data_IF_372648101835
#
_entry.id   IF_372648101835
#
_cell.length_a   1.000
_cell.length_b   1.000
_cell.length_c   1.000
_cell.angle_alpha   90.00
_cell.angle_beta   90.00
_cell.angle_gamma   90.00
#
_symmetry.space_group_name_H-M   'P 1'
#
loop_
_entity.id
_entity.type
_entity.pdbx_description
1 polymer ?
#
# COMPACT_ATOMS: atom_id res chain seq x y z
N UNK A 1 22.51 -2.05 9.24
CA UNK A 1 22.04 -3.65 9.51
C UNK A 1 20.89 -3.12 8.48
N UNK A 2 20.17 -4.25 7.13
CA UNK A 2 18.91 -4.07 6.54
C UNK A 2 17.84 -4.29 7.65
N UNK A 3 17.13 -3.53 7.03
CA UNK A 3 16.00 -3.98 7.87
C UNK A 3 14.87 -4.88 8.36
N UNK A 4 15.11 -5.73 6.64
CA UNK A 4 15.00 -7.48 6.77
C UNK A 4 16.09 -8.11 8.05
N UNK A 5 16.71 -7.81 8.56
CA UNK A 5 18.09 -8.13 9.21
C UNK A 5 17.75 -7.89 10.77
N UNK A 6 17.01 -7.03 10.77
CA UNK A 6 17.18 -6.04 12.32
C UNK A 6 15.46 -6.52 12.54
N UNK A 7 14.41 -6.71 11.92
CA UNK A 7 13.36 -7.30 12.38
C UNK A 7 13.36 -9.03 12.49
N UNK A 8 14.14 -9.75 11.96
CA UNK A 8 13.98 -10.87 11.95
C UNK A 8 15.10 -11.19 13.74
N UNK A 9 15.90 -10.66 14.18
CA UNK A 9 16.50 -10.12 14.93
C UNK A 9 15.62 -9.89 16.14
N UNK A 10 14.86 -9.04 15.86
CA UNK A 10 14.27 -8.51 17.03
C UNK A 10 13.12 -9.51 18.01
N UNK A 11 12.53 -9.99 16.36
CA UNK A 11 11.27 -11.41 16.44
C UNK A 11 11.75 -12.30 17.12
N UNK A 12 13.06 -12.94 16.98
CA UNK A 12 14.13 -14.07 17.03
C UNK A 12 14.43 -13.82 18.92
N UNK A 13 15.16 -12.47 19.36
CA UNK A 13 15.31 -12.25 20.65
C UNK A 13 14.46 -12.60 21.33
N UNK A 14 13.16 -11.28 21.15
CA UNK A 14 11.49 -11.17 22.13
C UNK A 14 11.26 -12.82 22.18
N UNK A 15 11.11 -14.14 21.05
CA UNK A 15 11.00 -15.20 21.11
C UNK A 15 11.76 -16.18 22.08
N UNK A 16 13.23 -16.05 21.90
CA UNK A 16 13.84 -16.65 23.17
C UNK A 16 13.53 -16.09 24.36
N UNK A 17 13.42 -14.74 24.35
CA UNK A 17 13.34 -13.78 25.82
C UNK A 17 11.65 -14.53 26.47
N UNK A 18 10.60 -14.66 25.97
CA UNK A 18 9.63 -15.24 26.20
C UNK A 18 9.67 -16.59 26.67
N UNK A 19 10.38 -17.71 25.74
CA UNK A 19 10.47 -18.81 26.11
C UNK A 19 11.29 -18.98 27.48
N UNK A 20 12.32 -18.20 27.75
CA UNK A 20 13.21 -18.65 28.78
C UNK A 20 12.51 -18.30 30.17
N UNK A 21 11.95 -16.94 29.55
CA UNK A 21 11.14 -16.32 31.10
C UNK A 21 10.03 -17.64 31.44
N UNK A 22 9.08 -17.89 30.51
CA UNK A 22 7.95 -18.82 30.68
C UNK A 22 8.72 -20.40 30.81
N UNK A 23 9.34 -20.58 30.41
CA UNK A 23 10.14 -21.86 30.56
C UNK A 23 10.78 -21.91 32.23
N UNK A 24 11.36 -20.43 32.97
CA UNK A 24 12.10 -20.92 34.08
C UNK A 24 10.75 -20.20 34.99
N UNK A 25 9.75 -19.63 34.75
CA UNK A 25 8.47 -19.97 35.99
C UNK A 25 7.79 -21.28 35.47
N UNK A 26 7.73 -22.16 35.18
CA UNK A 26 7.14 -23.69 34.70
C UNK A 26 8.30 -23.72 35.78
N UNK A 27 9.21 -24.09 35.66
CA UNK A 27 10.16 -24.97 36.49
C UNK A 27 9.89 -24.91 37.57
N UNK A 28 10.26 -23.07 38.19
CA UNK A 28 9.75 -22.83 39.58
C UNK A 28 8.89 -23.43 39.93
N UNK A 29 7.66 -23.33 39.46
CA UNK A 29 6.26 -23.49 40.42
C UNK A 29 6.00 -25.07 40.04
N UNK A 30 6.30 -25.79 39.38
CA UNK A 30 6.09 -26.97 39.01
C UNK A 30 6.69 -27.93 40.04
N UNK A 31 7.56 -27.89 40.83
CA UNK A 31 8.59 -28.75 42.08
C UNK A 31 7.61 -28.26 43.11
N UNK A 32 6.95 -26.93 43.26
CA UNK A 32 6.26 -26.83 44.76
C UNK A 32 4.79 -27.15 44.28
N UNK A 33 4.40 -27.22 43.37
CA UNK A 33 3.23 -27.90 42.86
C UNK A 33 2.83 -29.29 43.10
N UNK A 34 3.56 -29.80 42.67
CA UNK A 34 3.99 -31.44 43.17
C UNK A 34 4.09 -31.70 44.64
N UNK A 35 5.06 -31.23 45.12
CA UNK A 35 5.05 -30.87 46.75
C UNK A 35 4.07 -31.20 47.65
N UNK A 36 3.33 -30.37 46.81
CA UNK A 36 1.67 -29.95 47.78
C UNK A 36 1.09 -30.58 47.04
N UNK A 37 1.04 -31.09 46.08
CA UNK A 37 0.13 -32.09 45.52
C UNK A 37 -0.11 -33.57 46.22
N UNK A 38 1.45 -33.81 46.74
CA UNK A 38 1.44 -35.29 47.06
C UNK A 38 1.64 -35.11 48.77
N UNK A 39 1.88 -33.89 48.98
CA UNK A 39 1.13 -33.25 50.76
C UNK A 39 -0.17 -33.88 50.95
N UNK A 40 -0.77 -33.39 49.90
CA UNK A 40 -2.16 -33.42 50.14
C UNK A 40 -2.74 -34.99 50.13
N UNK A 41 -2.34 -35.77 49.14
CA UNK A 41 -2.82 -37.16 48.74
C UNK A 41 -2.10 -37.51 50.18
N UNK A 42 -0.82 -37.36 50.56
CA UNK A 42 -0.43 -38.47 51.98
C UNK A 42 -1.58 -37.75 52.96
N UNK A 43 -1.83 -36.61 53.29
CA UNK A 43 -2.63 -36.20 54.17
C UNK A 43 -4.08 -36.84 54.06
N UNK A 44 -4.66 -36.99 52.99
CA UNK A 44 -5.98 -37.90 52.36
C UNK A 44 -6.09 -39.03 52.61
N UNK A 45 -4.87 -39.59 52.37
CA UNK A 45 -4.44 -41.10 52.54
C UNK A 45 -4.01 -41.59 54.03
N UNK A 46 -3.64 -40.74 54.88
CA UNK A 46 -2.96 -40.85 55.78
C UNK A 46 -4.28 -40.48 56.91
N UNK A 47 -5.50 -39.68 57.01
CA UNK A 47 -6.50 -39.56 57.50
C UNK A 47 -7.78 -40.73 57.54
N UNK A 48 -7.45 -41.26 56.21
CA UNK A 48 -8.30 -42.40 55.82
C UNK A 48 -7.89 -43.90 56.71
N UNK A 49 -6.20 -44.00 56.59
CA UNK A 49 -5.80 -44.92 56.89
C UNK A 49 -5.76 -44.64 58.86
N UNK A 50 -6.12 -43.56 59.47
CA UNK A 50 -6.12 -43.04 60.83
C UNK A 50 -7.61 -43.61 61.24
N UNK A 51 -8.31 -43.29 60.80
CA UNK A 51 -9.79 -43.66 60.89
C UNK A 51 -10.43 -44.88 60.78
N UNK A 52 -9.53 -45.60 59.66
CA UNK A 52 -9.81 -47.14 59.60
C UNK A 52 -8.96 -47.66 61.00
N UNK A 53 -7.99 -47.30 61.33
CA UNK A 53 -7.18 -48.26 62.05
C UNK A 53 -8.13 -47.80 63.82
N UNK A 54 -8.78 -46.90 63.88
CA UNK A 54 -9.40 -46.18 65.07
C UNK A 54 -10.79 -47.25 64.86
N UNK A 55 -11.42 -47.17 63.83
CA UNK A 55 -12.71 -48.14 64.12
C UNK A 55 -12.28 -49.63 64.30
N UNK A 56 -11.89 -50.27 63.20
CA UNK A 56 -10.87 -51.50 63.41
C UNK A 56 -9.65 -51.96 64.88
N UNK A 57 -9.28 -51.16 65.30
CA UNK A 57 -8.43 -51.46 66.48
C UNK A 57 -8.65 -50.99 67.82
N UNK A 58 -9.82 -50.72 67.96
CA UNK A 58 -9.60 -49.73 68.96
C UNK A 58 -9.35 -50.02 70.34
N UNK A 59 -8.88 -51.23 70.75
CA UNK A 59 -8.84 -52.39 71.41
C UNK A 59 -7.80 -53.23 70.98
N UNK A 60 -6.40 -52.98 71.83
CA UNK A 60 -5.22 -53.57 71.61
C UNK A 60 -4.88 -55.26 71.34
N UNK A 61 -5.85 -55.63 70.76
CA UNK A 61 -5.64 -56.94 69.95
C UNK A 61 -4.86 -57.49 69.01
N UNK A 62 -4.76 -56.65 67.78
CA UNK A 62 -3.79 -57.70 66.95
C UNK A 62 -2.84 -56.50 66.07
N UNK A 63 -1.57 -56.50 66.64
CA UNK A 63 -0.78 -55.30 66.17
C UNK A 63 0.07 -56.32 64.63
N UNK A 64 -0.36 -57.48 64.84
CA UNK A 64 0.24 -58.46 63.70
C UNK A 64 -0.58 -58.85 62.00
N UNK A 65 -2.04 -58.73 62.63
CA UNK A 65 -2.39 -57.99 61.39
C UNK A 65 -2.08 -56.62 60.76
N UNK A 66 -2.85 -55.78 61.36
CA UNK A 66 -2.03 -54.36 61.36
C UNK A 66 -0.76 -54.44 60.89
N UNK A 67 -0.06 -54.66 60.71
CA UNK A 67 1.26 -54.75 59.92
C UNK A 67 1.38 -55.13 58.89
N UNK A 68 0.54 -56.59 58.86
CA UNK A 68 0.24 -57.05 57.50
C UNK A 68 0.10 -56.10 56.53
N UNK A 69 -1.18 -55.49 56.77
CA UNK A 69 -2.24 -54.78 56.29
C UNK A 69 -1.20 -53.72 55.38
N UNK A 70 -0.69 -53.06 56.73
CA UNK A 70 0.00 -51.47 56.30
C UNK A 70 1.23 -51.87 54.94
N UNK A 71 1.97 -53.29 55.39
CA UNK A 71 3.53 -53.69 54.35
C UNK A 71 2.68 -54.19 53.07
N UNK A 72 0.96 -54.73 52.80
CA UNK A 72 0.71 -54.68 51.50
C UNK A 72 0.61 -53.32 50.84
N UNK A 73 0.36 -52.30 51.47
CA UNK A 73 0.09 -51.28 51.02
C UNK A 73 1.50 -50.30 50.16
N UNK A 74 2.53 -51.06 50.09
CA UNK A 74 3.58 -50.43 49.47
C UNK A 74 3.91 -48.75 50.07
N UNK A 75 3.05 -48.31 50.70
CA UNK A 75 3.47 -47.28 51.77
C UNK A 75 4.50 -47.16 52.99
N UNK A 76 5.28 -45.78 52.78
CA UNK A 76 6.56 -45.64 53.83
C UNK A 76 5.85 -44.62 54.87
N UNK A 77 5.46 -45.45 55.92
CA UNK A 77 5.01 -44.62 56.98
C UNK A 77 5.53 -45.04 58.67
N UNK A 78 5.31 -44.41 59.56
CA UNK A 78 5.49 -44.56 60.75
C UNK A 78 4.63 -44.39 61.95
N UNK A 79 4.15 -45.18 62.96
CA UNK A 79 3.91 -44.99 64.18
C UNK A 79 4.81 -44.44 65.04
N UNK A 80 4.39 -43.42 65.31
CA UNK A 80 5.30 -42.71 66.27
C UNK A 80 4.27 -42.43 67.48
N UNK A 81 5.20 -42.45 68.42
CA UNK A 81 4.70 -42.20 69.91
C UNK A 81 5.21 -40.67 70.56
N UNK A 82 4.24 -39.57 70.56
CA UNK A 82 4.82 -38.58 71.28
C UNK A 82 5.41 -38.47 72.65
N UNK A 83 4.77 -39.50 73.30
CA UNK A 83 5.12 -39.15 74.60
C UNK A 83 6.28 -39.79 75.36
N UNK A 84 6.95 -41.33 74.29
CA UNK A 84 7.60 -42.20 74.89
C UNK A 84 8.85 -41.63 74.01
N UNK A 85 8.30 -40.39 72.64
CA UNK A 85 9.60 -40.29 71.90
C UNK A 85 10.22 -41.27 71.22
N UNK A 86 9.75 -42.65 70.43
CA UNK A 86 9.91 -43.73 70.00
C UNK A 86 8.79 -43.98 69.15
N UNK A 87 9.14 -44.50 67.84
CA UNK A 87 8.67 -45.70 66.60
C UNK A 87 8.12 -46.64 67.06
N UNK A 88 6.73 -46.82 67.28
CA UNK A 88 6.02 -47.69 67.89
C UNK A 88 6.26 -49.30 66.38
N UNK A 89 5.94 -48.48 65.54
CA UNK A 89 6.03 -49.53 64.05
C UNK A 89 6.32 -48.69 63.27
N UNK A 90 7.12 -49.54 62.13
CA UNK A 90 7.44 -48.76 60.71
C UNK A 90 7.80 -49.63 59.42
N UNK A 91 6.69 -49.15 58.21
CA UNK A 91 6.92 -49.96 57.28
C UNK A 91 8.57 -49.97 56.92
N UNK A 92 9.56 -49.34 56.99
CA UNK A 92 11.02 -49.68 56.59
C UNK A 92 11.83 -49.72 57.65
N UNK A 93 13.09 -50.90 56.96
CA UNK A 93 13.88 -51.22 57.96
C UNK A 93 14.13 -50.37 59.22
N UNK A 94 14.84 -50.82 60.54
CA UNK A 94 15.07 -50.00 61.40
C UNK A 94 16.30 -49.37 61.42
N UNK A 95 17.27 -49.75 60.44
CA UNK A 95 18.13 -48.64 60.29
C UNK A 95 18.22 -47.69 59.33
N UNK A 96 17.34 -47.29 58.70
CA UNK A 96 16.22 -46.31 57.98
C UNK A 96 15.94 -45.61 59.04
N UNK A 97 15.16 -45.84 59.97
CA UNK A 97 14.06 -45.57 61.14
C UNK A 97 15.09 -44.53 61.84
N UNK A 98 15.94 -45.33 61.97
CA UNK A 98 17.41 -44.52 63.38
C UNK A 98 17.85 -43.28 62.46
N UNK A 99 18.44 -43.52 61.27
CA UNK A 99 18.86 -42.44 60.19
C UNK A 99 18.03 -41.52 60.37
N UNK A 100 16.50 -41.50 60.13
CA UNK A 100 15.40 -40.43 59.95
C UNK A 100 15.59 -39.52 61.18
N UNK A 101 15.51 -40.34 62.71
CA UNK A 101 15.73 -39.45 63.70
C UNK A 101 16.90 -39.04 63.90
N UNK A 102 18.30 -39.46 63.12
CA UNK A 102 19.46 -39.02 63.56
C UNK A 102 19.32 -37.12 62.66
N UNK A 103 18.91 -37.60 61.38
CA UNK A 103 18.60 -36.32 60.79
C UNK A 103 17.71 -35.01 60.84
N UNK A 104 16.50 -35.75 61.16
CA UNK A 104 15.32 -35.18 61.32
C UNK A 104 14.60 -34.64 62.96
N UNK A 105 13.90 -33.67 63.22
CA UNK A 105 13.27 -32.97 64.46
C UNK A 105 12.01 -33.22 64.33
N UNK A 106 11.62 -34.71 64.91
CA UNK A 106 10.07 -35.18 65.00
C UNK A 106 9.64 -34.16 65.81
N UNK A 107 10.27 -33.47 67.61
CA UNK A 107 9.36 -32.94 67.64
C UNK A 107 8.52 -31.33 66.76
N UNK A 108 9.16 -31.53 65.88
CA UNK A 108 8.84 -30.00 64.81
C UNK A 108 7.71 -30.28 64.01
N UNK A 109 6.08 -30.21 64.35
CA UNK A 109 5.35 -30.52 63.69
C UNK A 109 4.78 -29.57 62.93
N UNK A 110 5.37 -28.72 62.36
CA UNK A 110 5.75 -28.12 60.90
C UNK A 110 6.35 -28.34 59.45
N UNK A 111 7.61 -28.97 59.82
CA UNK A 111 8.18 -29.42 59.05
C UNK A 111 7.59 -30.64 58.03
N UNK A 112 7.61 -29.98 56.38
CA UNK A 112 6.83 -30.92 56.00
C UNK A 112 7.92 -31.56 54.79
N UNK A 113 9.13 -31.42 54.97
CA UNK A 113 10.29 -31.93 54.28
C UNK A 113 11.35 -32.75 55.45
N UNK A 114 11.82 -33.72 54.71
CA UNK A 114 12.77 -35.17 55.65
C UNK A 114 14.13 -35.07 55.08
N UNK A 115 14.89 -35.29 55.48
CA UNK A 115 15.98 -35.46 54.75
C UNK A 115 16.61 -37.15 55.70
N UNK A 116 17.14 -37.72 54.79
CA UNK A 116 18.03 -38.99 55.38
C UNK A 116 19.24 -39.03 53.97
N UNK A 117 20.18 -39.22 54.27
CA UNK A 117 21.66 -38.44 53.48
C UNK A 117 21.28 -37.66 52.80
N UNK A 118 21.23 -38.21 51.39
CA UNK A 118 21.10 -37.44 50.38
C UNK A 118 19.92 -37.51 49.84
N UNK A 119 18.88 -38.35 50.54
CA UNK A 119 17.48 -38.28 49.74
C UNK A 119 16.85 -37.30 50.51
N UNK A 120 15.82 -36.44 50.24
CA UNK A 120 14.44 -35.52 50.93
C UNK A 120 13.35 -36.55 50.16
N UNK A 121 12.60 -35.97 51.42
CA UNK A 121 10.96 -36.80 51.37
C UNK A 121 10.30 -35.74 52.03
N UNK A 122 8.88 -36.02 51.54
CA UNK A 122 7.94 -34.98 51.78
C UNK A 122 6.44 -36.01 52.45
N UNK A 123 6.92 -35.55 53.84
CA UNK A 123 6.13 -35.43 55.38
C UNK A 123 4.87 -35.19 55.56
N UNK A 124 3.81 -35.94 55.75
CA UNK A 124 2.40 -35.75 56.36
C UNK A 124 2.35 -36.05 57.68
N UNK A 125 2.17 -35.88 58.61
CA UNK A 125 1.77 -36.06 60.20
C UNK A 125 0.19 -35.94 60.17
N UNK A 126 -0.22 -36.71 60.80
CA UNK A 126 -1.44 -37.16 61.53
C UNK A 126 -1.91 -37.49 63.16
N UNK A 127 -2.89 -36.93 63.18
CA UNK A 127 -2.71 -37.70 64.86
C UNK A 127 -3.48 -38.86 64.77
N UNK A 128 -3.59 -39.67 65.34
CA UNK A 128 -3.86 -40.89 65.43
C UNK A 128 -4.75 -40.83 66.93
N UNK A 129 -6.28 -40.47 67.27
CA UNK A 129 -6.65 -40.33 68.08
C UNK A 129 -6.38 -39.84 68.97
N UNK A 130 -6.33 -38.06 68.80
CA UNK A 130 -6.03 -37.05 69.53
C UNK A 130 -6.35 -36.67 71.08
N UNK A 131 -7.16 -37.58 72.15
CA UNK A 131 -7.55 -37.06 73.07
C UNK A 131 -6.79 -38.67 74.28
N UNK A 132 -6.20 -39.09 73.81
CA UNK A 132 -6.41 -40.33 74.43
C UNK A 132 -4.46 -40.82 74.39
N UNK A 133 -3.45 -40.83 73.51
CA UNK A 133 -2.14 -41.56 73.43
C UNK A 133 -1.15 -40.63 72.55
N UNK A 134 -1.60 -39.56 71.67
CA UNK A 134 -0.01 -38.72 71.24
C UNK A 134 0.23 -39.83 69.94
N UNK A 135 -0.38 -40.53 69.82
CA UNK A 135 0.33 -41.28 68.63
C UNK A 135 -0.12 -40.20 67.14
N UNK A 136 1.23 -40.43 65.99
CA UNK A 136 0.99 -39.76 65.18
C UNK A 136 1.13 -41.52 64.19
N UNK A 137 0.77 -40.75 63.17
CA UNK A 137 0.85 -41.36 61.55
C UNK A 137 1.48 -40.45 61.05
N UNK A 138 3.19 -40.81 60.84
CA UNK A 138 3.99 -39.97 59.42
C UNK A 138 4.01 -40.65 58.33
N UNK A 139 3.64 -40.55 56.83
CA UNK A 139 3.86 -40.75 55.92
C UNK A 139 4.73 -39.81 55.01
N UNK A 140 5.56 -40.85 54.06
CA UNK A 140 6.61 -40.33 53.87
C UNK A 140 6.62 -40.83 51.82
N UNK A 141 7.25 -39.40 51.31
CA UNK A 141 7.67 -40.11 49.81
C UNK A 141 8.64 -39.54 49.40
N UNK A 142 9.38 -40.31 48.80
CA UNK A 142 10.72 -40.01 48.49
C UNK A 142 10.29 -39.40 47.11
N UNK A 143 11.65 -37.63 47.63
CA UNK A 143 11.53 -37.07 45.98
C UNK A 143 12.06 -37.31 44.54
N UNK A 144 12.82 -38.43 45.12
CA UNK A 144 13.18 -38.83 43.81
C UNK A 144 12.30 -39.70 42.73
N UNK A 145 11.18 -40.00 43.13
CA UNK A 145 9.80 -40.11 42.30
C UNK A 145 9.28 -38.95 41.58
N UNK A 146 8.76 -37.51 42.36
CA UNK A 146 8.74 -36.48 42.01
C UNK A 146 9.58 -36.14 41.05
N UNK A 147 10.94 -36.03 41.07
CA UNK A 147 12.03 -35.53 40.33
C UNK A 147 11.95 -36.27 38.94
N UNK A 148 11.61 -37.55 38.82
CA UNK A 148 11.19 -38.53 37.72
C UNK A 148 9.95 -38.00 36.77
N UNK A 149 9.00 -37.56 37.74
CA UNK A 149 7.97 -36.92 37.08
C UNK A 149 8.61 -35.50 36.43
N UNK A 150 8.46 -34.87 37.00
CA UNK A 150 9.33 -33.54 36.77
C UNK A 150 10.14 -33.61 35.59
N UNK A 151 11.00 -34.50 35.42
CA UNK A 151 12.26 -34.74 34.59
C UNK A 151 11.28 -34.87 33.06
N UNK A 152 10.18 -35.70 32.74
CA UNK A 152 9.17 -36.29 31.88
C UNK A 152 8.47 -34.96 31.76
N UNK A 153 7.95 -34.53 32.29
CA UNK A 153 7.38 -32.91 32.17
C UNK A 153 8.09 -32.22 31.47
N UNK A 154 9.45 -31.87 31.94
CA UNK A 154 10.69 -31.01 31.39
C UNK A 154 10.81 -31.44 29.95
N UNK A 155 11.36 -32.81 29.31
CA UNK A 155 11.10 -32.97 28.09
C UNK A 155 10.07 -32.83 26.75
N UNK A 156 9.01 -32.89 27.49
CA UNK A 156 7.70 -32.89 26.87
C UNK A 156 7.90 -31.33 26.46
N UNK A 157 8.10 -30.57 27.48
CA UNK A 157 7.76 -29.13 27.67
C UNK A 157 8.97 -28.74 26.30
N UNK A 158 10.23 -29.18 26.37
CA UNK A 158 11.42 -28.79 25.81
C UNK A 158 10.57 -29.04 24.38
N UNK A 159 10.47 -30.17 24.19
CA UNK A 159 10.30 -30.65 22.50
C UNK A 159 8.73 -29.46 22.20
N UNK A 160 7.97 -29.16 22.92
CA UNK A 160 6.70 -27.90 22.65
C UNK A 160 7.75 -26.70 22.29
N UNK A 161 8.62 -26.57 23.35
CA UNK A 161 9.34 -24.90 22.36
C UNK A 161 10.08 -25.18 21.91
N UNK A 162 10.58 -26.26 21.45
CA UNK A 162 11.45 -26.35 20.04
C UNK A 162 10.34 -26.24 18.86
N UNK A 163 9.53 -27.08 18.81
CA UNK A 163 8.27 -27.00 17.49
C UNK A 163 7.64 -25.17 17.69
N UNK A 164 7.60 -24.65 18.73
CA UNK A 164 7.35 -23.36 18.46
C UNK A 164 8.05 -22.65 18.74
N UNK A 165 9.70 -22.65 18.72
CA UNK A 165 10.65 -22.06 18.23
C UNK A 165 10.60 -22.23 16.21
N UNK A 166 10.44 -22.92 16.00
CA UNK A 166 10.72 -23.70 13.91
C UNK A 166 9.83 -22.97 13.82
N UNK A 167 8.19 -22.86 14.52
CA UNK A 167 7.03 -22.33 13.49
C UNK A 167 7.54 -20.96 13.50
N UNK A 168 7.97 -20.38 14.66
CA UNK A 168 8.02 -18.77 14.42
C UNK A 168 9.20 -18.21 13.61
N UNK A 169 10.37 -18.69 13.66
CA UNK A 169 11.52 -18.92 12.45
C UNK A 169 11.01 -18.90 11.14
N UNK A 170 9.77 -19.75 10.59
CA UNK A 170 9.09 -19.84 9.37
C UNK A 170 8.06 -18.92 9.25
N UNK A 171 7.51 -18.94 10.15
CA UNK A 171 6.66 -17.77 10.36
C UNK A 171 7.11 -16.08 9.59
N UNK A 172 7.98 -15.80 10.88
CA UNK A 172 9.30 -14.42 10.31
C UNK A 172 9.63 -14.62 9.00
N UNK A 173 10.09 -15.85 8.64
CA UNK A 173 10.73 -16.08 7.17
C UNK A 173 9.42 -15.24 6.35
N UNK A 174 8.39 -16.22 5.99
CA UNK A 174 7.32 -15.72 5.88
C UNK A 174 6.64 -14.58 5.61
N UNK A 175 6.84 -13.85 6.66
CA UNK A 175 6.02 -12.40 6.96
C UNK A 175 7.20 -11.70 6.08
N UNK A 176 8.55 -11.81 6.25
CA UNK A 176 9.62 -10.67 5.92
C UNK A 176 9.71 -11.08 4.47
N UNK A 177 9.23 -12.34 3.92
CA UNK A 177 9.68 -12.24 2.47
C UNK A 177 8.10 -11.41 1.49
N UNK A 178 6.98 -12.06 2.47
CA UNK A 178 5.33 -11.43 1.83
C UNK A 178 5.23 -10.09 1.95
N UNK A 179 5.76 -9.06 3.02
CA UNK A 179 5.71 -8.01 3.55
C UNK A 179 6.68 -7.09 3.20
N UNK A 180 7.65 -7.33 3.98
CA UNK A 180 9.04 -6.06 4.02
C UNK A 180 10.02 -6.12 2.74
N UNK A 181 10.26 -7.48 1.92
CA UNK A 181 10.97 -7.54 0.55
C UNK A 181 10.42 -6.76 -0.44
N UNK A 182 8.62 -6.96 -0.97
CA UNK A 182 8.07 -5.91 -1.50
C UNK A 182 8.41 -4.27 -1.51
N UNK A 183 8.47 -3.93 0.37
CA UNK A 183 7.67 -2.70 0.16
C UNK A 183 9.28 -2.16 0.14
N UNK A 184 10.52 -3.12 0.34
CA UNK A 184 11.86 -2.36 0.23
C UNK A 184 12.56 -2.51 -1.22
N UNK A 185 11.41 -3.21 -2.08
CA UNK A 185 11.60 -3.23 -3.42
C UNK A 185 11.07 -1.78 -4.15
N UNK A 186 9.94 -1.80 -3.26
CA UNK A 186 8.90 -0.30 -3.98
C UNK A 186 9.76 1.09 -3.75
N UNK A 187 10.10 0.75 -2.15
CA UNK A 187 11.25 1.75 -2.46
C UNK A 187 12.30 2.59 -3.26
N UNK A 188 13.03 1.33 -3.77
CA UNK A 188 13.74 1.26 -4.62
C UNK A 188 13.62 1.89 -6.18
N UNK A 189 12.39 1.23 -6.37
CA UNK A 189 11.39 1.95 -7.70
C UNK A 189 11.09 3.33 -7.42
N UNK A 190 10.96 4.00 -6.21
CA UNK A 190 10.27 5.09 -5.97
C UNK A 190 11.83 6.32 -6.27
N UNK A 191 12.62 5.62 -5.44
CA UNK A 191 13.63 6.16 -5.77
C UNK A 191 14.94 6.33 -7.37
N UNK A 192 14.33 5.44 -8.03
CA UNK A 192 14.71 5.50 -9.34
C UNK A 192 13.63 6.37 -9.99
N UNK A 193 12.51 6.87 -9.84
CA UNK A 193 11.47 7.58 -10.02
C UNK A 193 11.98 9.27 -9.72
N UNK A 194 12.32 8.98 -9.02
CA UNK A 194 12.88 10.15 -8.18
C UNK A 194 13.92 10.77 -8.85
N UNK A 195 14.94 9.94 -9.51
CA UNK A 195 16.32 10.60 -10.17
C UNK A 195 15.82 10.22 -11.73
N UNK A 196 14.81 10.06 -11.93
CA UNK A 196 14.05 10.18 -13.52
C UNK A 196 14.60 9.18 -14.17
N UNK A 197 15.24 8.04 -13.37
CA UNK A 197 15.63 6.86 -14.29
C UNK A 197 14.86 5.98 -14.78
N UNK A 198 13.64 6.28 -15.52
CA UNK A 198 11.89 5.73 -15.57
C UNK A 198 12.03 4.35 -16.57
N UNK A 199 12.99 4.05 -17.49
CA UNK A 199 13.41 2.96 -18.37
C UNK A 199 14.02 2.05 -17.19
N UNK A 200 14.18 2.18 -16.14
CA UNK A 200 14.64 1.13 -15.05
C UNK A 200 14.02 0.56 -14.18
N UNK A 201 12.55 1.36 -13.95
CA UNK A 201 11.37 0.81 -13.45
C UNK A 201 10.77 -0.50 -14.00
N UNK A 202 11.13 -1.55 -13.13
CA UNK A 202 10.72 -3.06 -12.97
C UNK A 202 9.40 -3.03 -12.04
N UNK A 203 8.53 -3.78 -12.63
CA UNK A 203 7.55 -4.60 -11.76
C UNK A 203 7.72 -5.43 -11.10
N UNK A 204 7.22 -5.25 -9.72
CA UNK A 204 7.80 -5.95 -8.29
C UNK A 204 6.55 -7.53 -8.33
N UNK A 205 7.34 -8.83 -7.84
CA UNK A 205 6.04 -9.71 -7.47
C UNK A 205 5.54 -9.29 -6.40
N UNK A 206 4.49 -9.24 -5.73
CA UNK A 206 4.00 -8.54 -4.73
C UNK A 206 2.50 -9.17 -4.63
N UNK A 207 1.42 -9.06 -3.56
CA UNK A 207 -0.09 -9.56 -3.35
C UNK A 207 -0.79 -9.13 -2.61
N UNK A 208 -1.85 -9.24 -2.12
CA UNK A 208 -2.79 -8.10 -1.77
C UNK A 208 -2.66 -7.00 -1.99
N UNK A 209 -2.99 -5.78 -0.85
CA UNK A 209 -2.69 -4.21 -1.25
C UNK A 209 -1.37 -4.01 -1.49
N UNK A 210 -0.17 -4.92 -1.39
CA UNK A 210 0.91 -4.11 -1.92
C UNK A 210 1.01 -4.26 -3.22
N UNK A 211 0.47 -5.26 -3.83
CA UNK A 211 0.22 -5.55 -5.42
C UNK A 211 -0.34 -3.91 -6.08
N UNK A 212 -1.72 -3.36 -5.55
CA UNK A 212 -2.34 -2.49 -5.86
C UNK A 212 -1.37 -1.04 -5.89
N UNK A 213 -0.63 -1.02 -4.74
CA UNK A 213 0.40 -0.08 -4.46
C UNK A 213 1.22 -0.20 -5.53
N UNK A 214 2.09 -1.13 -5.70
CA UNK A 214 2.99 -1.62 -7.04
C UNK A 214 2.15 -0.84 -8.13
N UNK A 215 0.94 -1.78 -8.45
CA UNK A 215 0.29 -1.01 -9.74
C UNK A 215 0.39 0.40 -10.16
N UNK A 216 0.02 1.17 -9.20
CA UNK A 216 -0.09 2.37 -8.80
C UNK A 216 1.24 3.36 -9.20
N UNK A 217 2.56 2.61 -8.51
CA UNK A 217 3.59 3.62 -8.44
C UNK A 217 3.72 3.23 -10.20
N UNK A 218 3.70 2.00 -10.77
CA UNK A 218 4.48 1.49 -11.80
C UNK A 218 3.39 2.35 -13.15
N UNK A 219 2.01 2.84 -12.85
CA UNK A 219 1.27 3.69 -13.49
C UNK A 219 2.10 4.97 -13.91
N UNK A 220 1.78 5.40 -12.51
CA UNK A 220 2.32 7.05 -11.96
C UNK A 220 3.84 7.28 -12.66
N UNK A 221 4.63 6.46 -12.54
CA UNK A 221 5.99 6.26 -13.47
C UNK A 221 5.98 6.46 -14.98
N UNK A 222 4.97 5.59 -15.72
CA UNK A 222 4.85 5.37 -17.11
C UNK A 222 4.35 7.31 -17.57
N UNK A 223 3.53 7.47 -16.66
CA UNK A 223 2.50 8.82 -16.45
C UNK A 223 3.95 9.91 -16.61
N UNK A 224 4.27 9.87 -15.59
CA UNK A 224 5.48 10.47 -15.39
C UNK A 224 6.33 10.55 -16.60
N UNK A 225 6.69 9.65 -17.00
CA UNK A 225 8.16 9.33 -18.08
C UNK A 225 7.27 10.10 -19.53
N UNK A 226 5.68 9.41 -20.02
CA UNK A 226 5.50 10.68 -20.81
C UNK A 226 5.27 11.53 -21.05
N UNK A 227 4.82 12.16 -19.34
CA UNK A 227 4.64 13.66 -19.15
C UNK A 227 5.97 14.26 -19.85
N UNK A 228 7.04 13.73 -19.16
CA UNK A 228 8.35 14.79 -19.11
C UNK A 228 8.92 14.41 -20.80
N UNK A 229 8.59 13.01 -21.32
CA UNK A 229 9.43 13.25 -23.11
C UNK A 229 8.57 14.13 -23.98
N UNK A 230 7.03 14.43 -23.61
CA UNK A 230 6.36 14.76 -24.11
C UNK A 230 6.93 16.77 -23.70
N UNK A 231 7.23 16.95 -22.88
CA UNK A 231 7.50 18.48 -22.43
C UNK A 231 9.34 18.70 -22.93
N UNK A 232 10.27 17.49 -23.21
CA UNK A 232 11.37 17.80 -23.73
C UNK A 232 11.26 18.00 -25.08
N UNK A 233 10.61 17.35 -25.44
CA UNK A 233 10.40 17.89 -27.34
C UNK A 233 9.36 18.82 -27.43
N UNK A 234 8.59 19.27 -26.56
CA UNK A 234 8.33 20.52 -26.42
C UNK A 234 8.91 21.75 -26.46
N UNK A 235 9.76 21.80 -25.68
CA UNK A 235 10.98 22.89 -25.67
C UNK A 235 11.70 22.71 -26.58
N UNK A 236 12.12 21.39 -27.22
CA UNK A 236 13.29 21.34 -28.14
C UNK A 236 12.28 21.96 -29.20
N UNK A 237 11.31 22.13 -29.76
CA UNK A 237 10.50 21.93 -31.07
C UNK A 237 10.52 23.85 -30.99
N UNK A 238 9.77 24.01 -29.54
CA UNK A 238 9.65 26.08 -29.40
C UNK A 238 11.38 26.37 -30.01
N UNK A 239 12.50 25.68 -29.02
CA UNK A 239 13.41 26.23 -29.35
C UNK A 239 14.37 26.53 -31.11
N UNK A 240 13.58 25.21 -32.06
CA UNK A 240 13.93 25.63 -33.18
C UNK A 240 12.87 26.51 -33.77
N UNK A 241 11.38 26.46 -33.53
CA UNK A 241 10.86 27.61 -34.01
C UNK A 241 10.53 29.07 -33.87
N UNK A 242 11.58 29.15 -32.89
CA UNK A 242 11.81 30.44 -32.49
C UNK A 242 13.30 31.10 -33.23
N UNK A 243 14.18 30.16 -33.14
CA UNK A 243 15.57 30.58 -33.85
C UNK A 243 15.45 30.42 -35.65
N UNK A 244 14.57 30.44 -36.35
CA UNK A 244 14.31 30.25 -37.65
C UNK A 244 14.37 31.53 -38.07
N UNK A 245 13.07 32.05 -36.96
CA UNK A 245 12.64 33.59 -37.41
C UNK A 245 13.94 34.60 -36.59
N UNK A 246 14.30 34.21 -35.54
CA UNK A 246 15.31 35.29 -35.31
C UNK A 246 16.97 35.32 -36.44
N UNK A 247 17.19 34.01 -36.84
CA UNK A 247 18.21 34.14 -37.89
C UNK A 247 17.92 34.90 -38.90
N UNK A 248 16.46 34.46 -39.57
CA UNK A 248 16.21 35.07 -40.56
C UNK A 248 16.39 37.01 -40.27
N UNK A 249 15.70 37.64 -39.37
CA UNK A 249 15.76 39.32 -38.84
C UNK A 249 17.55 39.34 -38.15
N UNK A 250 18.29 38.46 -37.83
CA UNK A 250 19.56 38.88 -37.58
C UNK A 250 20.74 38.71 -39.03
N UNK A 251 20.18 38.04 -40.02
CA UNK A 251 20.56 37.76 -41.40
C UNK A 251 20.59 39.31 -42.24
N UNK A 252 19.00 39.41 -42.15
CA UNK A 252 18.42 40.79 -42.59
C UNK A 252 19.09 42.56 -41.94
N UNK A 253 19.11 42.28 -40.94
CA UNK A 253 19.48 43.50 -40.20
C UNK A 253 21.59 43.52 -40.39
N UNK A 254 22.22 42.51 -40.22
CA UNK A 254 23.94 42.23 -40.87
C UNK A 254 23.94 42.86 -41.75
N UNK A 255 23.04 42.54 -43.42
CA UNK A 255 22.96 42.36 -44.26
C UNK A 255 22.93 44.33 -44.80
N UNK A 256 21.61 44.26 -44.17
CA UNK A 256 22.01 46.10 -44.06
C UNK A 256 22.65 46.80 -43.76
N UNK A 257 23.24 46.46 -41.92
CA UNK A 257 24.54 47.33 -41.66
C UNK A 257 25.45 47.22 -42.47
N UNK A 258 25.76 46.20 -43.26
CA UNK A 258 27.57 45.93 -43.73
C UNK A 258 26.94 46.26 -45.65
N UNK A 259 26.02 47.00 -45.65
CA UNK A 259 25.49 47.96 -47.26
C UNK A 259 25.53 46.33 -47.79
N UNK A 260 25.37 45.37 -47.98
CA UNK A 260 25.05 44.14 -48.51
C UNK A 260 23.39 44.58 -49.63
N UNK A 261 22.08 45.30 -48.69
CA UNK A 261 20.82 45.18 -49.06
C UNK A 261 21.27 47.36 -49.22
N UNK A 262 20.22 47.25 -50.03
CA UNK A 262 20.76 48.69 -50.43
C UNK A 262 19.16 49.32 -50.93
N UNK A 263 18.57 50.73 -51.16
CA UNK A 263 17.40 50.82 -51.75
C UNK A 263 15.90 50.31 -51.57
N UNK A 264 15.55 49.50 -52.72
CA UNK A 264 14.41 48.65 -52.53
C UNK A 264 14.66 47.45 -51.89
N UNK A 265 15.95 46.85 -51.78
CA UNK A 265 15.99 45.12 -51.19
C UNK A 265 15.81 45.82 -49.75
N UNK A 266 16.70 46.46 -49.15
CA UNK A 266 16.78 47.40 -48.11
C UNK A 266 14.91 47.33 -47.71
N UNK A 267 14.47 47.80 -48.07
CA UNK A 267 13.17 48.37 -47.35
C UNK A 267 12.07 46.53 -47.48
N UNK A 268 12.50 45.72 -48.24
CA UNK A 268 12.25 45.20 -48.65
C UNK A 268 12.15 43.75 -47.26
N UNK A 269 14.20 43.93 -47.03
CA UNK A 269 14.73 43.27 -45.85
C UNK A 269 13.80 43.94 -44.21
N UNK A 270 13.70 45.10 -44.15
CA UNK A 270 12.70 45.40 -43.16
C UNK A 270 11.42 45.18 -42.61
N UNK A 271 10.78 45.15 -44.18
CA UNK A 271 9.12 44.52 -43.88
C UNK A 271 9.57 42.62 -43.52
N UNK A 272 10.40 42.25 -44.37
CA UNK A 272 10.14 40.75 -43.78
C UNK A 272 11.13 40.74 -42.11
N UNK A 273 11.77 41.88 -42.07
CA UNK A 273 11.74 41.57 -40.49
C UNK A 273 10.32 41.80 -39.42
N UNK A 274 9.65 43.05 -39.74
CA UNK A 274 8.72 42.97 -39.41
C UNK A 274 7.85 41.91 -38.76
N UNK A 275 7.84 41.24 -40.24
CA UNK A 275 6.69 39.97 -40.64
C UNK A 275 7.52 39.00 -39.53
N UNK A 276 8.56 38.42 -39.12
CA UNK A 276 8.83 37.29 -38.40
C UNK A 276 8.86 38.00 -37.08
N UNK A 277 8.91 39.07 -36.78
CA UNK A 277 8.37 39.68 -35.46
C UNK A 277 7.03 39.46 -35.01
N UNK A 278 6.50 39.86 -35.89
CA UNK A 278 5.09 39.59 -35.87
C UNK A 278 4.68 38.17 -35.22
N UNK A 279 4.84 37.38 -36.30
CA UNK A 279 5.29 36.27 -35.88
C UNK A 279 5.61 35.28 -35.06
N UNK A 280 6.76 35.91 -34.10
CA UNK A 280 7.49 35.27 -33.06
C UNK A 280 6.56 35.76 -32.07
N UNK A 281 5.86 37.16 -32.15
CA UNK A 281 4.94 37.34 -31.22
C UNK A 281 3.58 36.34 -30.75
N UNK A 282 3.08 36.00 -31.90
CA UNK A 282 1.91 35.16 -32.37
C UNK A 282 3.01 33.90 -31.77
N UNK A 283 3.63 33.38 -31.74
CA UNK A 283 3.96 31.97 -31.27
C UNK A 283 4.59 32.04 -29.99
N UNK A 284 5.32 33.13 -29.20
CA UNK A 284 5.17 33.05 -27.51
C UNK A 284 3.86 33.17 -27.16
N UNK A 285 3.11 33.97 -28.00
CA UNK A 285 1.36 34.18 -26.96
C UNK A 285 0.80 32.90 -27.08
N UNK A 286 0.82 32.05 -28.12
CA UNK A 286 0.60 30.05 -28.60
C UNK A 286 0.79 29.86 -27.47
N UNK A 287 2.19 29.57 -26.92
CA UNK A 287 2.93 29.19 -25.92
C UNK A 287 2.59 29.20 -24.62
N UNK A 288 2.36 30.85 -24.32
CA UNK A 288 1.81 31.36 -23.13
C UNK A 288 0.51 30.58 -22.88
N UNK A 289 -0.63 30.66 -23.83
CA UNK A 289 -1.86 30.38 -23.61
C UNK A 289 -1.74 28.53 -22.97
N UNK A 290 -1.09 27.63 -23.47
CA UNK A 290 -0.84 26.48 -23.63
C UNK A 290 -0.65 26.15 -22.36
N UNK A 291 0.86 26.82 -21.60
CA UNK A 291 1.09 26.57 -20.60
C UNK A 291 0.17 26.83 -19.52
N UNK A 292 -0.38 28.21 -19.65
CA UNK A 292 -1.86 28.72 -18.61
C UNK A 292 -2.65 27.55 -18.78
N UNK A 293 -2.89 26.68 -20.18
CA UNK A 293 -4.10 25.80 -20.04
C UNK A 293 -3.66 24.57 -19.22
N UNK A 294 -2.36 24.24 -19.31
CA UNK A 294 -1.68 22.98 -18.61
C UNK A 294 -2.24 23.31 -17.14
N UNK A 295 -1.41 24.73 -16.45
CA UNK A 295 -1.85 24.79 -15.00
C UNK A 295 -2.47 25.39 -14.58
N UNK A 296 -3.47 26.23 -15.15
CA UNK A 296 -4.67 27.44 -14.56
C UNK A 296 -6.15 26.91 -14.55
N UNK A 297 -6.74 26.62 -13.29
CA UNK A 297 -7.95 26.27 -13.31
C UNK A 297 -8.95 27.66 -13.49
N UNK A 298 -8.47 28.61 -13.89
CA UNK A 298 -9.20 29.61 -14.45
C UNK A 298 -10.31 29.12 -16.02
N UNK A 299 -10.60 28.09 -15.54
CA UNK A 299 -11.97 28.09 -16.66
C UNK A 299 -13.41 28.92 -16.24
N UNK A 300 -13.84 29.51 -16.44
CA UNK A 300 -15.01 30.66 -16.25
C UNK A 300 -16.49 30.03 -16.95
N UNK A 301 -16.71 28.71 -17.26
CA UNK A 301 -17.70 28.56 -17.78
C UNK A 301 -19.17 29.16 -17.71
N UNK A 302 -19.90 29.69 -19.05
CA UNK A 302 -21.04 30.52 -19.17
C UNK A 302 -21.95 29.42 -19.96
N UNK A 303 -22.84 29.62 -20.04
CA UNK A 303 -23.90 29.41 -20.59
C UNK A 303 -24.23 29.62 -22.12
N UNK A 304 -23.88 28.88 -23.33
CA UNK A 304 -23.34 29.69 -24.53
C UNK A 304 -24.72 29.07 -25.64
N UNK A 305 -24.92 29.31 -26.53
CA UNK A 305 -25.90 28.99 -27.52
C UNK A 305 -24.27 28.23 -28.49
N UNK A 306 -24.46 27.18 -28.91
CA UNK A 306 -24.20 26.50 -30.41
C UNK A 306 -23.65 27.74 -31.31
N UNK A 307 -25.30 28.20 -31.62
CA UNK A 307 -25.33 28.83 -32.94
C UNK A 307 -25.14 30.04 -33.04
N UNK A 308 -25.28 30.97 -31.97
CA UNK A 308 -23.95 32.27 -31.75
C UNK A 308 -23.01 32.18 -31.90
N UNK A 309 -21.91 31.18 -30.84
CA UNK A 309 -20.71 30.87 -31.20
C UNK A 309 -20.18 30.48 -32.50
N UNK A 310 -20.65 29.85 -33.22
CA UNK A 310 -20.48 29.21 -34.53
C UNK A 310 -20.75 31.05 -35.66
N UNK A 311 -21.65 31.94 -34.88
CA UNK A 311 -21.77 33.02 -35.92
C UNK A 311 -20.78 34.11 -35.48
N UNK A 312 -20.21 33.96 -34.22
CA UNK A 312 -19.07 34.86 -33.99
C UNK A 312 -17.89 34.37 -34.39
N UNK A 313 -17.54 33.41 -35.01
CA UNK A 313 -16.53 32.34 -35.28
C UNK A 313 -16.46 33.39 -36.71
N UNK A 314 -17.48 33.14 -37.61
CA UNK A 314 -17.41 33.29 -38.57
C UNK A 314 -17.54 34.70 -39.19
N UNK A 315 -17.96 35.58 -38.28
CA UNK A 315 -17.71 37.06 -38.43
C UNK A 315 -16.10 37.28 -37.97
N UNK A 316 -15.86 36.75 -37.26
CA UNK A 316 -14.38 37.16 -36.37
C UNK A 316 -13.35 36.75 -37.92
N UNK A 317 -13.68 35.77 -38.18
CA UNK A 317 -13.12 35.39 -39.81
C UNK A 317 -13.13 35.15 -41.01
N UNK A 318 -14.57 36.68 -41.34
CA UNK A 318 -15.11 37.43 -42.45
C UNK A 318 -14.03 38.00 -43.68
N UNK A 319 -13.27 38.45 -42.37
CA UNK A 319 -12.09 39.52 -43.74
C UNK A 319 -11.16 37.84 -44.44
N UNK A 320 -10.91 37.17 -43.49
CA UNK A 320 -9.78 36.35 -44.05
C UNK A 320 -10.32 35.00 -45.00
N UNK A 321 -11.75 34.86 -44.80
CA UNK A 321 -12.41 34.25 -45.74
C UNK A 321 -12.77 34.77 -47.37
N UNK A 322 -13.46 36.26 -46.98
CA UNK A 322 -13.12 36.78 -48.41
C UNK A 322 -12.11 37.04 -49.23
N UNK A 323 -10.68 37.29 -48.52
CA UNK A 323 -9.56 37.19 -49.19
C UNK A 323 -9.26 35.65 -50.23
N UNK A 324 -9.59 34.94 -49.33
CA UNK A 324 -9.54 33.82 -49.78
C UNK A 324 -10.22 33.12 -50.68
N UNK A 325 -11.32 33.74 -51.34
CA UNK A 325 -12.17 33.46 -51.98
C UNK A 325 -13.28 32.14 -51.44
N UNK A 326 -13.26 31.86 -50.02
CA UNK A 326 -14.06 30.62 -49.01
C UNK A 326 -15.31 31.10 -49.13
N UNK A 327 -16.14 30.58 -49.47
CA UNK A 327 -17.37 30.42 -49.05
C UNK A 327 -17.77 28.94 -48.05
N UNK A 328 -18.97 29.68 -46.92
CA UNK A 328 -18.82 28.86 -45.59
C UNK A 328 -20.19 28.49 -46.02
N UNK A 329 -20.82 27.22 -46.13
CA UNK A 329 -21.90 26.72 -45.88
C UNK A 329 -22.56 26.17 -44.02
N UNK A 330 -22.92 27.43 -43.37
CA UNK A 330 -23.51 26.97 -42.03
C UNK A 330 -24.40 26.33 -41.85
N UNK A 331 -24.90 25.31 -41.42
CA UNK A 331 -25.81 24.19 -41.18
C UNK A 331 -26.29 23.89 -39.50
N UNK A 332 -26.87 25.00 -38.95
CA UNK A 332 -27.03 24.28 -37.37
C UNK A 332 -29.20 24.29 -37.04
N UNK A 333 -29.04 23.02 -36.60
CA UNK A 333 -30.59 21.92 -36.97
C UNK A 333 -31.26 22.71 -35.32
N UNK A 334 -30.74 22.82 -34.53
CA UNK A 334 -31.48 23.81 -33.15
C UNK A 334 -30.25 24.58 -32.34
N UNK A 335 -31.50 25.11 -31.62
CA UNK A 335 -30.37 25.82 -30.62
C UNK A 335 -30.11 25.43 -29.23
N UNK A 336 -28.53 24.98 -29.70
CA UNK A 336 -28.10 24.01 -28.88
C UNK A 336 -27.17 24.70 -27.73
N UNK A 337 -27.84 24.99 -26.28
CA UNK A 337 -26.94 25.31 -25.24
C UNK A 337 -25.37 24.53 -24.85
N UNK A 338 -24.63 25.00 -24.43
CA UNK A 338 -23.43 24.30 -24.11
C UNK A 338 -23.07 25.43 -23.00
N UNK A 339 -22.36 24.43 -22.12
CA UNK A 339 -21.45 25.16 -20.62
C UNK A 339 -19.62 25.50 -21.01
N UNK A 340 -19.26 26.48 -21.35
CA UNK A 340 -18.44 26.88 -22.13
C UNK A 340 -17.37 28.22 -21.56
N UNK A 341 -15.84 28.00 -21.16
CA UNK A 341 -15.53 29.70 -21.31
C UNK A 341 -15.48 30.02 -22.91
N UNK A 342 -16.40 30.96 -22.80
CA UNK A 342 -16.86 31.63 -24.80
C UNK A 342 -15.43 32.19 -24.81
N UNK A 343 -14.72 33.19 -24.05
CA UNK A 343 -13.17 33.67 -25.14
C UNK A 343 -12.33 32.17 -25.50
N UNK A 344 -12.38 31.38 -24.33
CA UNK A 344 -11.73 29.76 -24.99
C UNK A 344 -12.11 29.38 -26.13
N UNK A 345 -13.32 29.02 -26.09
CA UNK A 345 -13.85 28.03 -26.95
C UNK A 345 -14.27 29.09 -28.33
N UNK A 346 -14.43 30.13 -28.68
CA UNK A 346 -14.33 31.13 -29.80
C UNK A 346 -12.70 31.03 -30.34
N UNK A 347 -11.84 30.78 -29.37
CA UNK A 347 -10.37 30.78 -29.76
C UNK A 347 -9.89 29.21 -30.86
N UNK A 348 -10.62 28.14 -29.55
CA UNK A 348 -10.71 27.07 -29.96
C UNK A 348 -11.41 26.83 -31.82
N UNK A 349 -12.69 26.69 -32.01
CA UNK A 349 -13.39 27.08 -33.02
C UNK A 349 -12.41 27.73 -33.90
N UNK A 350 -12.47 28.85 -33.74
CA UNK A 350 -11.27 29.87 -34.85
C UNK A 350 -9.87 29.42 -34.94
N UNK A 351 -9.68 28.42 -34.57
CA UNK A 351 -8.48 27.81 -35.19
C UNK A 351 -8.46 26.86 -35.82
N UNK A 352 -9.49 25.93 -35.63
CA UNK A 352 -9.87 24.95 -36.54
C UNK A 352 -10.51 25.31 -37.58
N UNK A 353 -11.22 26.86 -37.88
CA UNK A 353 -11.83 27.28 -38.99
C UNK A 353 -10.49 27.81 -40.15
N UNK A 354 -9.89 28.33 -39.37
CA UNK A 354 -8.69 29.30 -40.05
C UNK A 354 -7.96 28.09 -40.69
N UNK A 355 -7.72 26.64 -39.57
CA UNK A 355 -7.28 25.53 -40.42
C UNK A 355 -7.54 25.35 -41.74
N UNK A 356 -9.00 24.88 -41.65
CA UNK A 356 -10.09 24.50 -43.02
C UNK A 356 -9.95 25.51 -44.17
N UNK A 357 -9.61 26.85 -43.80
CA UNK A 357 -9.61 28.12 -44.67
C UNK A 357 -8.24 28.07 -45.49
N UNK A 358 -6.90 27.49 -45.20
CA UNK A 358 -5.84 27.40 -45.03
C UNK A 358 -5.68 25.97 -45.77
N UNK A 359 -6.78 25.30 -46.12
CA UNK A 359 -6.29 24.39 -46.74
C UNK A 359 -7.57 23.90 -47.86
N UNK A 360 -8.32 24.41 -47.37
CA UNK A 360 -9.77 24.40 -48.82
C UNK A 360 -9.89 25.32 -49.85
N UNK A 361 -10.02 24.87 -50.59
CA UNK A 361 -9.85 24.98 -52.47
C UNK A 361 -11.09 26.38 -52.56
N UNK A 362 -12.16 25.92 -52.07
CA UNK A 362 -13.41 26.78 -52.37
C UNK A 362 -14.32 26.82 -51.13
N UNK A 363 -14.62 25.77 -50.32
CA UNK A 363 -15.76 25.63 -49.78
C UNK A 363 -15.31 25.09 -48.28
N UNK A 364 -16.36 25.80 -47.31
CA UNK A 364 -16.44 25.38 -46.30
C UNK A 364 -17.37 24.81 -45.31
N UNK A 365 -17.62 23.67 -44.66
CA UNK A 365 -18.74 23.47 -44.45
C UNK A 365 -18.52 23.05 -42.97
N UNK A 366 -19.74 24.21 -41.89
CA UNK A 366 -19.56 24.14 -40.45
C UNK A 366 -21.52 23.65 -39.99
N UNK A 367 -21.21 22.30 -39.50
CA UNK A 367 -22.82 21.59 -39.38
C UNK A 367 -22.79 21.29 -37.49
N UNK A 368 -23.46 21.53 -37.19
CA UNK A 368 -24.05 21.76 -36.05
C UNK A 368 -25.17 20.75 -35.18
N UNK A 369 -25.42 19.58 -35.02
CA UNK A 369 -26.56 18.96 -34.14
C UNK A 369 -26.44 18.46 -33.01
N UNK A 370 -26.97 18.03 -32.08
CA UNK A 370 -27.39 17.09 -31.24
C UNK A 370 -27.61 15.35 -31.54
N UNK A 371 -26.22 14.48 -30.84
CA UNK A 371 -26.68 13.28 -30.91
C UNK A 371 -26.38 12.63 -29.70
N UNK A 372 -27.07 11.73 -29.17
CA UNK A 372 -27.04 11.02 -27.78
C UNK A 372 -26.13 11.80 -26.94
N UNK A 373 -26.91 12.68 -26.66
CA UNK A 373 -26.75 13.95 -25.66
C UNK A 373 -25.62 15.30 -25.69
N UNK A 374 -25.12 14.97 -26.95
CA UNK A 374 -23.98 15.49 -27.06
C UNK A 374 -24.04 16.57 -28.24
N UNK A 375 -23.66 17.72 -28.21
CA UNK A 375 -23.43 18.64 -29.58
C UNK A 375 -22.74 18.00 -30.31
N UNK A 376 -22.85 17.88 -31.39
CA UNK A 376 -21.42 17.76 -32.12
C UNK A 376 -21.25 18.71 -33.40
N UNK A 377 -20.24 19.34 -32.91
CA UNK A 377 -19.68 20.26 -34.38
C UNK A 377 -18.99 19.69 -35.00
N UNK A 378 -19.23 19.87 -36.38
CA UNK A 378 -18.26 19.28 -37.30
C UNK A 378 -17.99 20.54 -38.68
N UNK A 379 -16.12 21.07 -38.58
CA UNK A 379 -15.98 21.56 -39.58
C UNK A 379 -15.32 20.83 -40.85
N UNK A 380 -15.82 20.78 -41.39
CA UNK A 380 -15.20 20.32 -43.10
C UNK A 380 -14.88 21.02 -44.38
N UNK A 381 -13.87 20.79 -45.24
CA UNK A 381 -12.97 21.83 -46.10
C UNK A 381 -13.25 20.46 -47.09
N UNK A 382 -13.15 21.44 -48.53
CA UNK A 382 -12.08 20.84 -49.87
C UNK A 382 -11.56 20.83 -50.25
N UNK A 383 -10.32 20.29 -49.50
CA UNK A 383 -9.14 20.47 -49.74
C UNK A 383 -8.41 19.04 -49.98
N UNK A 384 -7.37 18.47 -49.77
CA UNK A 384 -6.83 17.17 -49.91
C UNK A 384 -6.52 16.26 -48.68
N UNK A 385 -7.61 16.86 -47.87
CA UNK A 385 -7.61 16.29 -46.34
C UNK A 385 -6.26 16.10 -45.64
N UNK A 386 -6.44 15.32 -44.78
CA UNK A 386 -4.85 15.09 -43.58
C UNK A 386 -4.28 13.64 -43.99
N UNK A 387 -3.25 13.66 -43.99
CA UNK A 387 -2.60 12.17 -44.02
C UNK A 387 -2.34 11.44 -43.62
N UNK A 388 -2.77 10.28 -43.86
CA UNK A 388 -2.67 9.07 -42.40
C UNK A 388 -2.11 9.16 -41.33
N UNK A 389 -0.57 9.20 -41.68
CA UNK A 389 0.17 9.18 -41.10
C UNK A 389 0.15 10.34 -40.03
N UNK A 390 0.08 11.66 -40.28
CA UNK A 390 -0.61 12.29 -39.53
C UNK A 390 -1.82 12.33 -38.44
N UNK A 391 -2.96 11.79 -39.09
CA UNK A 391 -4.23 11.44 -37.85
C UNK A 391 -4.00 11.49 -36.71
N UNK A 392 -2.76 10.81 -36.08
CA UNK A 392 -2.40 10.36 -34.71
C UNK A 392 -2.11 11.42 -33.98
N UNK A 393 -1.30 12.28 -34.61
CA UNK A 393 -0.20 13.64 -34.20
C UNK A 393 -0.67 14.84 -34.35
N UNK A 394 -1.83 14.81 -35.44
CA UNK A 394 -2.21 16.13 -36.03
C UNK A 394 -2.55 17.65 -34.70
N UNK A 395 -2.93 16.79 -33.71
CA UNK A 395 -3.36 17.54 -32.42
C UNK A 395 -2.01 17.51 -31.27
N UNK A 396 -0.95 17.33 -31.59
CA UNK A 396 0.26 17.44 -31.07
C UNK A 396 1.03 18.89 -31.20
N UNK A 397 1.31 19.43 -30.55
CA UNK A 397 2.21 20.34 -30.44
C UNK A 397 3.47 20.73 -31.54
N UNK A 398 3.37 21.48 -32.15
CA UNK A 398 4.57 21.62 -33.49
C UNK A 398 4.29 20.68 -34.27
N UNK A 399 3.40 20.06 -34.40
CA UNK A 399 2.99 19.45 -35.66
C UNK A 399 2.18 20.13 -36.55
N UNK A 400 3.48 20.18 -38.13
CA UNK A 400 2.49 21.17 -39.21
C UNK A 400 2.76 19.91 -40.61
N UNK A 401 1.51 20.51 -41.56
CA UNK A 401 1.36 20.09 -42.55
C UNK A 401 2.34 21.06 -43.43
N UNK A 402 2.25 20.78 -44.93
CA UNK A 402 3.19 21.52 -45.47
C UNK A 402 3.01 23.11 -45.83
N UNK A 403 2.11 23.67 -44.66
CA UNK A 403 1.76 25.30 -45.26
C UNK A 403 2.01 25.55 -43.85
N UNK A 404 1.79 24.49 -42.76
CA UNK A 404 1.49 25.67 -41.73
C UNK A 404 2.26 26.28 -40.41
N UNK A 405 1.80 27.82 -40.30
CA UNK A 405 2.74 28.50 -39.25
C UNK A 405 3.08 28.18 -38.17
N UNK A 406 2.66 27.71 -37.02
CA UNK A 406 3.24 27.75 -35.73
C UNK A 406 2.74 25.84 -34.92
N UNK A 407 2.34 25.34 -36.01
CA UNK A 407 1.58 23.62 -35.58
C UNK A 407 1.05 24.24 -33.95
N UNK A 408 0.85 24.82 -33.41
CA UNK A 408 0.48 24.62 -32.01
C UNK A 408 -1.28 25.17 -31.62
N UNK A 409 -1.92 25.78 -32.99
CA UNK A 409 -3.40 25.68 -33.14
C UNK A 409 -4.52 24.71 -33.13
N UNK A 410 -3.97 24.11 -33.43
CA UNK A 410 -4.83 22.33 -33.63
C UNK A 410 -5.11 22.01 -32.01
N UNK A 411 -3.45 21.99 -31.49
CA UNK A 411 -3.13 21.85 -30.09
C UNK A 411 -3.75 22.37 -29.18
N UNK A 412 -4.02 23.88 -29.06
CA UNK A 412 -4.73 24.91 -28.40
C UNK A 412 -6.00 24.21 -28.44
N UNK A 413 -6.57 24.12 -29.70
CA UNK A 413 -8.07 23.57 -29.70
C UNK A 413 -8.37 22.39 -28.86
N UNK A 414 -7.49 21.56 -29.01
CA UNK A 414 -7.84 20.33 -28.46
C UNK A 414 -7.94 21.10 -26.38
N UNK A 415 -6.81 21.43 -26.68
CA UNK A 415 -6.54 21.65 -24.88
C UNK A 415 -8.09 22.21 -24.12
N UNK A 416 -8.59 23.28 -25.56
CA UNK A 416 -9.59 23.98 -24.66
C UNK A 416 -11.23 23.18 -24.87
N UNK A 417 -10.64 22.59 -25.99
CA UNK A 417 -12.01 21.23 -25.84
C UNK A 417 -12.15 20.59 -24.94
N UNK A 418 -11.03 19.72 -24.20
CA UNK A 418 -10.98 18.87 -23.44
C UNK A 418 -11.02 19.17 -22.46
N UNK A 419 -10.85 20.75 -21.76
CA UNK A 419 -10.86 21.49 -20.75
C UNK A 419 -12.74 21.52 -20.37
N UNK A 420 -13.28 21.57 -21.51
CA UNK A 420 -14.85 21.64 -22.04
C UNK A 420 -15.28 20.61 -21.56
N UNK A 421 -14.75 19.35 -21.11
CA UNK A 421 -14.97 17.62 -21.28
C UNK A 421 -15.68 17.40 -22.59
N UNK A 422 -14.90 18.02 -23.62
CA UNK A 422 -15.22 17.63 -24.83
C UNK A 422 -14.32 16.60 -25.57
N UNK A 423 -14.47 16.37 -26.66
CA UNK A 423 -13.61 15.75 -27.51
C UNK A 423 -13.16 16.15 -29.02
N UNK A 424 -12.18 15.89 -29.62
CA UNK A 424 -11.63 16.57 -30.68
C UNK A 424 -11.14 15.17 -31.69
N UNK A 425 -11.67 15.40 -32.91
CA UNK A 425 -10.94 14.19 -33.99
C UNK A 425 -11.26 14.87 -35.06
N UNK A 426 -10.37 14.03 -36.28
CA UNK A 426 -10.64 14.49 -37.23
C UNK A 426 -10.34 13.12 -38.09
N UNK A 427 -11.20 12.97 -39.42
CA UNK A 427 -11.58 11.99 -40.71
C UNK A 427 -11.19 13.01 -41.99
N UNK A 428 -11.73 12.31 -42.58
CA UNK A 428 -12.29 12.65 -44.17
C UNK A 428 -13.37 13.32 -44.02
N UNK A 429 -13.53 13.97 -44.64
CA UNK A 429 -15.03 14.56 -45.65
C UNK A 429 -15.52 13.26 -46.68
N UNK A 430 -17.12 12.73 -46.15
CA UNK A 430 -17.30 11.98 -47.10
C UNK A 430 -17.75 12.69 -48.61
N UNK A 431 -18.09 13.61 -47.99
CA UNK A 431 -18.90 14.87 -49.30
C UNK A 431 -18.26 16.14 -49.94
N UNK A 432 -17.01 16.51 -49.61
CA UNK A 432 -16.34 17.74 -49.59
C UNK A 432 -15.26 17.15 -50.04
N UNK A 433 -14.42 15.67 -49.72
CA UNK A 433 -13.51 14.64 -49.72
C UNK A 433 -12.18 15.38 -48.87
N UNK A 434 -12.24 16.85 -48.57
CA UNK A 434 -10.92 17.00 -47.51
C UNK A 434 -11.07 16.42 -46.22
N UNK A 435 -10.62 17.95 -45.75
CA UNK A 435 -10.82 17.15 -44.00
C UNK A 435 -11.77 17.26 -43.45
N UNK A 436 -12.32 16.32 -42.17
CA UNK A 436 -13.68 16.81 -41.23
C UNK A 436 -13.01 16.73 -39.68
N UNK A 437 -12.92 18.15 -39.21
CA UNK A 437 -12.80 18.34 -37.74
C UNK A 437 -14.44 17.79 -37.21
N UNK A 438 -14.09 16.59 -36.14
CA UNK A 438 -15.19 16.73 -35.62
C UNK A 438 -15.18 17.21 -33.78
N UNK A 439 -15.73 17.63 -33.23
CA UNK A 439 -15.73 18.12 -31.93
C UNK A 439 -17.39 17.28 -31.19
N UNK A 440 -17.26 17.35 -30.23
CA UNK A 440 -17.90 16.85 -29.45
C UNK A 440 -18.32 17.16 -28.17
N UNK A 441 -19.52 18.29 -27.83
CA UNK A 441 -19.53 18.58 -26.14
C UNK A 441 -20.77 18.26 -25.74
N UNK A 442 -20.56 18.19 -23.77
CA UNK A 442 -21.65 17.35 -23.17
C UNK A 442 -22.85 18.79 -23.75
N UNK A 443 -23.82 18.29 -23.74
CA UNK A 443 -25.05 19.22 -23.99
C UNK A 443 -25.49 19.49 -22.17
N UNK A 444 -25.91 20.89 -21.82
CA UNK A 444 -26.75 20.81 -20.39
C UNK A 444 -28.25 20.64 -20.39
N UNK A 445 -28.36 19.16 -19.93
CA UNK A 445 -30.08 18.83 -19.58
C UNK A 445 -30.35 20.25 -18.92
N UNK A 446 -31.65 20.45 -19.38
CA UNK A 446 -32.23 21.45 -18.78
C UNK A 446 -32.96 21.19 -17.29
N UNK A 447 -32.35 19.78 -16.66
CA UNK A 447 -32.98 19.19 -15.38
C UNK A 447 -32.95 19.89 -14.37
N UNK A 448 -31.95 21.19 -14.40
CA UNK A 448 -31.73 21.81 -12.60
C UNK A 448 -32.74 23.18 -12.52
N UNK A 449 -33.66 23.14 -13.12
CA UNK A 449 -34.71 24.39 -12.49
C UNK A 449 -35.35 23.11 -11.31
N UNK A 450 -35.57 22.60 -11.22
CA UNK A 450 -36.96 21.97 -10.36
C UNK A 450 -36.12 21.23 -8.78
N UNK A 451 -35.13 21.58 -8.15
CA UNK A 451 -34.46 21.66 -6.95
C UNK A 451 -34.49 23.24 -6.00
N UNK A 452 -35.11 24.03 -6.20
CA UNK A 452 -35.08 25.43 -5.39
C UNK A 452 -36.12 25.52 -4.35
#
# INVERSE_FOLDING_TARGET
MKLRSQLTLAFTGLLIVVLTVTGYLIYSLILDILVQDEQRQLEETGELLANFLTEQYGTTKDIHEFNQFLNDQELQLFLYDRNMDTVLFSTMPNSVVAGFFQENNFANTKETMWQLGNDRFVTSRILFNPDALGLELILLTPMTDLHEIQRNFIKRLFLIFLIGALLAIWLSYYLTNTLVTPLTLLQRQLKKIEKRQFDDVERIKATGEIKEVEQSVFEMANELQRYMSSQQVFFQNASHELKTPLMTIQGYAEGIKDGVFEGEEKDKGLELMVEEVKRLKVIINEMILLAKLDTEKTYEPIMLSGDVLIDAVIDRLFPMLTENNIRVDKQVKEDIQIYADEEKMLRALSNIVVNAIRHAKSRIRIHAYTEHKQLMITVEDDGDGVAEDLIPHIFHRFIKGKSGESGLGLAIARAIIEQSDGKISVDRSPDLEGARFIITLPVVSNKREKQG
#
